data_IF_809940017037
#
_entry.id   IF_809940017037
#
_cell.length_a   1.000
_cell.length_b   1.000
_cell.length_c   1.000
_cell.angle_alpha   90.00
_cell.angle_beta   90.00
_cell.angle_gamma   90.00
#
_symmetry.space_group_name_H-M   'P 1'
#
loop_
_entity.id
_entity.type
_entity.pdbx_description
1 polymer ?
#
# COMPACT_ATOMS: atom_id res chain seq x y z
N UNK A 1 -27.30 21.78 -11.46
CA UNK A 1 -26.05 21.92 -9.98
C UNK A 1 -25.03 23.05 -10.24
N UNK A 2 -24.63 24.33 -9.34
CA UNK A 2 -23.41 24.84 -9.83
C UNK A 2 -22.62 24.15 -9.71
N UNK A 3 -21.35 23.20 -10.15
CA UNK A 3 -20.42 22.56 -9.57
C UNK A 3 -19.41 23.75 -8.61
N UNK A 4 -19.91 23.75 -7.64
CA UNK A 4 -19.06 24.22 -6.56
C UNK A 4 -17.70 23.70 -6.19
N UNK A 5 -16.89 24.95 -5.72
CA UNK A 5 -15.26 24.01 -5.45
C UNK A 5 -15.44 23.45 -4.37
N UNK A 6 -14.92 22.50 -3.71
CA UNK A 6 -15.09 21.62 -2.02
C UNK A 6 -13.50 21.95 -2.10
N UNK A 7 -13.39 22.92 -1.13
CA UNK A 7 -12.21 22.54 -0.25
C UNK A 7 -12.42 22.55 1.19
N UNK A 8 -11.34 21.48 1.78
CA UNK A 8 -11.47 21.51 3.39
C UNK A 8 -9.86 21.00 3.82
N UNK A 9 -9.52 21.49 4.54
CA UNK A 9 -8.24 20.81 5.57
C UNK A 9 -8.71 19.45 6.73
N UNK A 10 -7.82 18.49 6.42
CA UNK A 10 -7.52 17.34 7.26
C UNK A 10 -6.27 17.36 8.42
N UNK A 11 -6.56 17.68 9.55
CA UNK A 11 -5.58 17.46 10.10
C UNK A 11 -4.54 16.47 10.35
N UNK A 12 -3.75 16.56 10.19
CA UNK A 12 -2.32 16.06 10.02
C UNK A 12 -1.36 15.84 11.32
N UNK A 13 -2.36 14.81 12.35
CA UNK A 13 -1.37 14.16 13.17
C UNK A 13 -0.08 13.28 12.87
N UNK A 14 1.12 13.27 13.78
CA UNK A 14 2.21 12.26 13.66
C UNK A 14 1.50 10.82 13.97
N UNK A 15 -0.04 10.75 14.53
CA UNK A 15 -0.23 9.67 14.42
C UNK A 15 -0.97 8.92 13.66
N UNK A 16 -1.59 9.81 12.76
CA UNK A 16 -2.80 9.58 11.49
C UNK A 16 -1.58 9.43 9.97
N UNK A 17 -0.46 10.40 10.21
CA UNK A 17 0.86 9.97 9.35
C UNK A 17 1.18 8.48 9.68
N UNK A 18 1.71 8.17 10.81
CA UNK A 18 2.25 6.86 10.93
C UNK A 18 1.16 5.89 10.41
N UNK A 19 -0.18 5.97 10.66
CA UNK A 19 -1.27 5.02 10.49
C UNK A 19 -1.54 4.77 8.93
N UNK A 20 -1.48 5.77 8.10
CA UNK A 20 -1.75 5.88 6.81
C UNK A 20 -0.38 4.80 6.58
N UNK A 21 0.67 5.04 6.44
CA UNK A 21 1.52 4.69 6.08
C UNK A 21 2.33 3.09 6.19
N UNK A 22 2.05 3.39 7.55
CA UNK A 22 1.72 1.74 7.93
C UNK A 22 0.98 0.88 7.41
N UNK A 23 -0.47 1.21 7.55
CA UNK A 23 -1.07 0.34 6.68
C UNK A 23 -0.64 0.33 4.86
N UNK A 24 -0.60 1.45 4.82
CA UNK A 24 -0.01 1.02 3.08
C UNK A 24 1.06 0.42 2.86
N UNK A 25 2.14 0.30 4.21
CA UNK A 25 3.18 -0.86 3.83
C UNK A 25 2.74 -1.91 4.13
N UNK A 26 1.95 -2.44 5.02
CA UNK A 26 1.38 -2.98 5.49
C UNK A 26 0.52 -4.52 4.32
N UNK A 27 -0.15 -3.71 3.61
CA UNK A 27 -0.81 -3.51 2.53
C UNK A 27 -0.10 -4.28 1.13
N UNK A 28 1.33 -3.63 1.24
CA UNK A 28 1.89 -3.80 -0.06
C UNK A 28 2.48 -5.45 0.18
N UNK A 29 2.96 -5.29 1.41
CA UNK A 29 3.59 -6.80 1.61
C UNK A 29 3.09 -7.99 2.02
N UNK A 30 1.56 -7.76 2.28
CA UNK A 30 0.33 -8.84 2.93
C UNK A 30 0.21 -10.08 1.76
N UNK A 31 -0.08 -9.52 0.81
CA UNK A 31 -0.50 -10.39 -0.50
C UNK A 31 0.74 -11.15 -0.65
N UNK A 32 2.04 -10.48 -1.11
CA UNK A 32 3.42 -11.27 -1.32
C UNK A 32 4.30 -11.95 0.30
N UNK A 33 3.66 -11.64 1.22
CA UNK A 33 4.09 -12.76 2.11
C UNK A 33 2.81 -14.10 2.51
N UNK A 34 2.06 -13.80 2.28
CA UNK A 34 1.21 -15.04 2.79
C UNK A 34 1.47 -15.54 1.15
N UNK A 35 2.18 -15.38 -0.10
CA UNK A 35 2.41 -15.69 -1.00
C UNK A 35 3.77 -16.80 -1.36
N UNK A 36 4.62 -16.33 -0.53
CA UNK A 36 5.98 -16.57 0.10
C UNK A 36 5.56 -17.80 1.18
N UNK A 37 4.57 -17.23 2.44
CA UNK A 37 4.90 -18.60 3.16
C UNK A 37 3.74 -19.93 2.52
N UNK A 38 3.13 -19.60 1.71
CA UNK A 38 2.25 -20.81 0.72
C UNK A 38 3.21 -21.70 0.25
N UNK A 39 4.84 -20.83 -0.44
CA UNK A 39 5.19 -21.69 -1.50
C UNK A 39 6.16 -22.38 -0.78
N UNK A 40 6.74 -21.63 0.69
CA UNK A 40 7.58 -22.88 1.92
C UNK A 40 6.70 -23.75 2.14
N UNK A 41 5.04 -23.93 2.64
CA UNK A 41 4.71 -24.97 2.55
C UNK A 41 4.65 -25.99 1.74
N UNK A 42 4.11 -25.73 0.36
CA UNK A 42 4.63 -26.52 -0.72
C UNK A 42 5.89 -27.17 -0.93
N UNK A 43 6.75 -26.42 -0.91
CA UNK A 43 8.67 -26.77 -0.94
C UNK A 43 8.79 -27.93 0.15
N UNK A 44 8.29 -27.38 1.89
CA UNK A 44 8.09 -28.16 2.99
C UNK A 44 7.56 -29.62 2.44
N UNK A 45 6.25 -30.17 1.47
CA UNK A 45 5.61 -31.08 1.18
C UNK A 45 6.89 -31.46 0.24
N UNK A 46 7.49 -30.99 -0.67
CA UNK A 46 8.32 -31.45 -1.87
C UNK A 46 9.61 -32.28 -0.84
N UNK A 47 10.17 -31.20 -0.30
CA UNK A 47 11.20 -32.18 0.43
C UNK A 47 10.80 -33.58 1.53
N UNK A 48 9.74 -33.58 2.20
CA UNK A 48 9.02 -34.87 2.39
C UNK A 48 8.87 -35.96 1.29
N UNK A 49 8.36 -35.77 0.12
CA UNK A 49 8.73 -36.46 -1.39
C UNK A 49 10.30 -36.65 -1.48
N UNK A 50 11.09 -36.53 -1.81
CA UNK A 50 12.14 -36.49 -1.60
C UNK A 50 12.72 -37.25 -0.81
N UNK A 51 12.33 -37.15 0.37
CA UNK A 51 12.65 -38.21 1.30
C UNK A 51 12.16 -39.91 1.21
N UNK A 52 10.95 -39.55 1.04
CA UNK A 52 9.88 -40.70 0.60
C UNK A 52 10.89 -41.34 -0.56
N UNK A 53 11.04 -41.24 -1.64
CA UNK A 53 11.76 -41.05 -2.87
C UNK A 53 13.16 -42.36 -2.70
N UNK A 54 14.28 -41.02 -2.28
CA UNK A 54 15.30 -41.58 -1.20
C UNK A 54 15.02 -43.05 -0.57
N UNK A 55 14.22 -43.10 0.42
CA UNK A 55 13.79 -44.49 1.52
C UNK A 55 13.94 -45.59 0.25
N UNK A 56 12.69 -45.24 -1.01
CA UNK A 56 12.61 -46.34 -2.14
C UNK A 56 13.66 -46.07 -2.95
N UNK A 57 15.04 -46.15 -2.36
CA UNK A 57 15.72 -46.01 -3.51
C UNK A 57 15.51 -45.46 -5.02
N UNK A 58 14.68 -44.75 -5.67
CA UNK A 58 14.82 -43.95 -6.83
C UNK A 58 15.36 -42.65 -6.51
N UNK A 59 16.88 -42.28 -6.53
CA UNK A 59 17.68 -41.34 -6.10
C UNK A 59 17.38 -40.15 -7.63
N UNK A 60 17.09 -40.60 -8.36
CA UNK A 60 17.05 -39.71 -9.31
C UNK A 60 16.22 -38.64 -9.08
N UNK A 61 14.88 -39.40 -8.95
CA UNK A 61 13.44 -38.41 -8.31
C UNK A 61 13.53 -37.98 -7.24
N UNK A 62 14.31 -38.66 -6.53
CA UNK A 62 14.56 -38.13 -5.01
C UNK A 62 15.47 -36.41 -5.01
N UNK A 63 16.89 -36.92 -5.70
CA UNK A 63 17.43 -35.24 -6.21
C UNK A 63 16.78 -34.65 -6.66
N UNK A 64 16.00 -34.33 -7.74
CA UNK A 64 14.77 -33.88 -8.14
C UNK A 64 13.96 -32.88 -7.08
N UNK A 65 13.57 -33.77 -6.52
CA UNK A 65 12.51 -33.09 -5.25
C UNK A 65 13.27 -32.39 -4.43
N UNK A 66 14.46 -32.94 -3.76
CA UNK A 66 15.19 -32.26 -3.28
C UNK A 66 16.05 -30.83 -3.88
N UNK A 67 16.51 -30.64 -4.75
CA UNK A 67 16.58 -29.63 -5.58
C UNK A 67 15.49 -28.57 -5.19
N UNK A 68 14.42 -29.27 -6.02
CA UNK A 68 12.63 -27.80 -6.03
C UNK A 68 12.95 -27.73 -4.30
N UNK A 69 12.77 -28.21 -3.53
CA UNK A 69 12.57 -28.09 -1.72
C UNK A 69 13.86 -27.03 -1.55
N UNK A 70 14.88 -27.64 -1.70
CA UNK A 70 16.01 -26.43 -1.12
C UNK A 70 15.63 -25.49 -1.87
N UNK A 71 15.70 -25.24 -3.36
CA UNK A 71 15.20 -23.74 -3.86
C UNK A 71 14.39 -22.89 -3.36
N UNK A 72 12.61 -23.80 -3.34
CA UNK A 72 11.84 -23.07 -2.41
C UNK A 72 12.52 -22.26 -1.25
N UNK A 73 13.09 -23.09 0.01
CA UNK A 73 13.67 -22.96 0.83
C UNK A 73 14.37 -21.49 0.95
N UNK A 74 15.29 -21.25 -0.16
CA UNK A 74 16.39 -20.18 -0.09
C UNK A 74 15.29 -19.15 -0.46
N UNK A 75 14.65 -19.38 -1.43
CA UNK A 75 13.64 -18.18 -1.82
C UNK A 75 12.81 -17.65 -0.92
N UNK A 76 12.24 -18.59 -0.15
CA UNK A 76 11.65 -17.46 1.37
C UNK A 76 13.04 -17.04 2.07
N UNK A 77 13.89 -17.31 2.89
CA UNK A 77 14.87 -16.71 3.39
C UNK A 77 15.23 -15.49 2.88
N UNK A 78 15.68 -15.24 1.19
CA UNK A 78 15.82 -14.57 0.55
C UNK A 78 14.50 -13.44 0.50
N UNK A 79 13.70 -13.89 0.35
CA UNK A 79 12.33 -12.95 0.33
C UNK A 79 12.40 -11.96 1.87
N UNK A 80 12.42 -13.07 2.95
CA UNK A 80 12.17 -12.68 4.01
C UNK A 80 13.32 -11.75 4.67
N UNK A 81 14.44 -11.55 4.19
CA UNK A 81 15.65 -10.68 4.39
C UNK A 81 15.34 -9.21 4.00
N UNK A 82 14.56 -9.38 2.32
CA UNK A 82 14.41 -8.51 1.37
C UNK A 82 13.03 -7.58 2.84
N UNK A 83 12.35 -8.17 2.71
CA UNK A 83 10.77 -7.81 3.91
C UNK A 83 11.57 -6.96 5.05
N UNK A 84 12.35 -7.82 5.67
CA UNK A 84 13.08 -7.21 7.10
C UNK A 84 14.35 -5.62 6.90
N UNK A 85 14.57 -6.05 5.88
CA UNK A 85 15.36 -4.87 5.22
C UNK A 85 14.50 -3.45 4.67
N UNK A 86 13.59 -3.82 4.00
CA UNK A 86 12.53 -2.94 3.94
C UNK A 86 11.84 -2.05 5.12
N UNK A 87 11.25 -2.87 6.05
CA UNK A 87 11.09 -2.64 7.26
C UNK A 87 11.56 -1.43 7.51
N UNK A 88 12.95 -1.67 8.09
CA UNK A 88 13.75 -1.37 8.95
C UNK A 88 13.94 0.24 8.03
N UNK A 89 14.25 0.09 6.84
CA UNK A 89 14.46 1.42 5.91
C UNK A 89 12.99 2.48 6.20
N UNK A 90 11.73 1.83 5.96
CA UNK A 90 10.57 2.38 5.93
C UNK A 90 10.74 2.98 7.09
N UNK A 91 10.77 2.09 8.73
CA UNK A 91 10.84 2.63 9.83
C UNK A 91 11.64 4.25 9.95
N UNK A 92 13.18 4.13 9.37
CA UNK A 92 13.61 5.25 9.55
C UNK A 92 12.97 6.36 8.33
N UNK A 93 12.55 6.11 7.51
CA UNK A 93 11.25 6.95 6.31
C UNK A 93 10.43 7.46 7.30
N UNK A 94 9.83 6.85 8.01
CA UNK A 94 9.00 7.86 8.90
C UNK A 94 9.26 8.26 9.93
N UNK A 95 10.41 8.02 10.72
CA UNK A 95 10.62 8.51 11.68
C UNK A 95 11.19 10.11 11.22
N UNK A 96 12.31 10.29 10.11
CA UNK A 96 12.45 11.16 9.41
C UNK A 96 10.93 12.33 8.72
N UNK A 97 10.16 11.61 8.60
CA UNK A 97 8.78 12.27 7.86
C UNK A 97 7.91 13.21 9.11
N UNK A 98 7.96 12.36 9.88
CA UNK A 98 7.33 13.02 10.93
C UNK A 98 8.48 14.04 11.65
N UNK A 99 9.69 14.12 11.88
CA UNK A 99 10.46 14.77 12.87
C UNK A 99 10.39 15.93 11.24
N UNK A 100 10.25 16.02 10.29
CA UNK A 100 10.22 17.01 9.23
C UNK A 100 9.26 17.71 9.63
N UNK A 101 7.94 16.97 9.69
CA UNK A 101 6.40 16.96 10.02
C UNK A 101 6.53 18.17 10.96
N UNK A 102 6.89 17.73 12.25
CA UNK A 102 6.96 18.93 13.78
C UNK A 102 6.98 19.64 13.40
N UNK A 103 8.47 20.13 12.56
CA UNK A 103 9.00 21.39 12.33
C UNK A 103 8.08 22.43 11.07
N UNK A 104 7.55 21.34 10.07
CA UNK A 104 6.69 22.37 9.53
C UNK A 104 5.78 22.09 9.78
N UNK A 105 4.67 21.81 10.56
CA UNK A 105 3.35 21.34 10.92
C UNK A 105 2.18 22.64 10.08
N UNK A 106 1.46 21.98 9.24
CA UNK A 106 0.39 22.75 8.47
C UNK A 106 -0.20 21.86 8.05
N UNK A 107 -1.83 22.43 8.12
CA UNK A 107 -2.93 21.21 7.42
C UNK A 107 -2.66 20.74 6.20
N UNK A 108 -3.21 19.55 6.02
CA UNK A 108 -3.09 19.07 4.95
C UNK A 108 -4.78 20.07 3.84
N UNK A 109 -4.50 20.37 2.86
CA UNK A 109 -5.27 20.71 2.31
C UNK A 109 -5.81 20.70 1.20
N UNK A 110 -7.13 20.50 0.41
CA UNK A 110 -7.92 19.41 -0.10
C UNK A 110 -9.09 20.29 -0.90
N UNK A 111 -7.96 20.31 -2.64
CA UNK A 111 -9.03 21.27 -3.31
C UNK A 111 -10.00 20.18 -4.38
N UNK A 112 -10.70 20.42 -4.46
CA UNK A 112 -12.02 19.28 -5.60
C UNK A 112 -12.39 20.86 -6.33
N UNK A 113 -12.29 20.79 -7.93
CA UNK A 113 -12.85 21.60 -8.84
C UNK A 113 -13.30 21.13 -10.06
N UNK A 114 -14.20 21.83 -10.34
CA UNK A 114 -14.67 21.53 -11.60
C UNK A 114 -13.30 20.84 -12.86
N UNK A 115 -12.84 21.68 -12.49
CA UNK A 115 -11.10 21.39 -14.05
C UNK A 115 -9.81 20.56 -13.28
N UNK A 116 -9.82 20.59 -11.75
CA UNK A 116 -8.90 19.70 -11.50
C UNK A 116 -8.53 19.15 -9.93
N UNK A 117 -8.26 18.12 -9.10
CA UNK A 117 -7.99 18.18 -8.15
C UNK A 117 -6.49 18.72 -7.33
N UNK A 118 -6.78 19.36 -6.40
CA UNK A 118 -5.67 19.36 -5.91
C UNK A 118 -4.95 18.97 -4.15
N UNK A 119 -4.32 18.37 -4.28
CA UNK A 119 -3.50 18.50 -2.43
C UNK A 119 -2.18 19.23 -2.33
N UNK A 120 -1.90 19.61 -1.38
CA UNK A 120 -1.34 20.72 -0.29
C UNK A 120 -0.53 19.86 0.66
N UNK A 121 0.79 19.83 1.18
CA UNK A 121 0.86 19.63 2.03
C UNK A 121 2.28 20.61 2.96
N UNK A 122 2.59 20.32 3.80
CA UNK A 122 3.92 20.99 4.45
C UNK A 122 5.03 21.00 3.37
N UNK A 123 4.88 20.08 2.25
CA UNK A 123 6.15 19.86 1.66
C UNK A 123 5.87 20.08 0.07
N UNK A 124 5.10 20.13 -0.54
CA UNK A 124 4.43 20.02 -1.97
C UNK A 124 3.25 20.75 -1.95
N UNK A 125 3.03 21.54 -3.62
CA UNK A 125 1.52 21.32 -3.71
C UNK A 125 1.36 20.59 -5.29
N UNK A 126 0.59 20.17 -5.56
CA UNK A 126 0.03 19.21 -6.85
C UNK A 126 -0.97 19.78 -7.24
N UNK A 127 -1.25 19.87 -8.35
CA UNK A 127 -2.47 19.65 -8.95
C UNK A 127 -2.71 18.42 -10.33
N UNK A 128 -3.30 17.76 -10.40
CA UNK A 128 -4.42 17.28 -11.26
C UNK A 128 -5.36 16.56 -12.04
N UNK A 129 -5.28 16.87 -13.35
CA UNK A 129 -6.52 16.93 -14.23
C UNK A 129 -7.26 15.19 -14.02
N UNK A 130 -8.43 15.28 -14.15
CA UNK A 130 -9.71 14.61 -13.54
C UNK A 130 -9.42 13.29 -14.30
N UNK A 131 -8.95 13.57 -15.71
CA UNK A 131 -8.78 12.00 -16.54
C UNK A 131 -7.29 11.44 -16.00
N UNK A 132 -6.32 11.73 -15.49
CA UNK A 132 -5.38 11.26 -14.45
C UNK A 132 -5.45 10.26 -13.38
N UNK A 133 -6.66 10.45 -12.95
CA UNK A 133 -7.10 10.55 -11.20
C UNK A 133 -7.76 9.10 -11.09
N UNK A 134 -7.62 7.90 -10.82
CA UNK A 134 -8.21 6.91 -9.90
C UNK A 134 -8.01 6.74 -8.61
N UNK A 135 -9.74 6.46 -8.26
CA UNK A 135 -9.79 6.30 -6.90
C UNK A 135 -10.52 4.73 -6.59
N UNK A 136 -10.18 4.52 -5.42
CA UNK A 136 -11.03 3.25 -4.46
C UNK A 136 -10.92 3.42 -2.95
N UNK A 137 -11.70 2.88 -2.55
CA UNK A 137 -12.12 2.83 -0.95
C UNK A 137 -11.41 1.46 -0.84
N UNK A 138 -10.35 1.66 0.57
CA UNK A 138 -9.97 0.13 1.04
C UNK A 138 -10.52 -0.09 2.56
N UNK A 139 -10.77 -1.34 2.88
CA UNK A 139 -11.09 -1.73 4.15
C UNK A 139 -12.42 -0.73 4.55
N UNK A 140 -13.19 0.10 4.11
CA UNK A 140 -13.84 0.98 4.53
C UNK A 140 -13.43 1.52 5.24
N UNK A 141 -12.09 2.27 5.43
CA UNK A 141 -11.96 3.06 6.03
C UNK A 141 -10.65 4.07 5.47
N UNK A 142 -10.27 4.06 4.00
CA UNK A 142 -9.20 4.85 3.42
C UNK A 142 -9.88 4.63 2.18
N UNK A 143 -9.65 6.22 1.95
CA UNK A 143 -10.08 6.61 0.50
C UNK A 143 -8.96 6.66 -0.25
N UNK A 144 -8.52 6.10 -1.01
CA UNK A 144 -6.94 6.06 -1.88
C UNK A 144 -7.25 6.76 -3.25
N UNK A 145 -6.37 7.85 -3.49
CA UNK A 145 -6.57 8.27 -5.28
C UNK A 145 -5.50 8.19 -5.34
N UNK A 146 -5.26 7.79 -6.60
CA UNK A 146 -3.85 7.77 -7.33
C UNK A 146 -3.94 8.41 -8.69
N UNK A 147 -3.09 9.83 -8.39
CA UNK A 147 -2.71 10.44 -9.51
C UNK A 147 -1.31 10.17 -10.76
N UNK A 148 -1.74 10.53 -12.09
CA UNK A 148 -1.07 10.33 -13.01
C UNK A 148 0.30 8.96 -12.86
N UNK A 149 -0.59 7.68 -12.64
CA UNK A 149 0.34 6.48 -12.51
C UNK A 149 1.17 6.64 -11.22
N UNK A 150 1.98 7.69 -10.46
CA UNK A 150 2.91 8.13 -10.15
C UNK A 150 2.57 7.90 -8.39
N UNK A 151 1.31 9.00 -8.14
CA UNK A 151 1.65 9.18 -6.82
C UNK A 151 0.21 9.25 -6.11
N UNK A 152 0.44 8.52 -4.90
CA UNK A 152 -1.23 8.12 -4.42
C UNK A 152 -1.25 8.81 -3.14
N UNK A 153 -2.33 9.48 -2.44
CA UNK A 153 -2.92 10.21 -1.91
C UNK A 153 -3.92 9.18 -1.04
N UNK A 154 -3.83 9.52 0.35
CA UNK A 154 -4.63 8.48 1.53
C UNK A 154 -4.95 9.26 2.14
N UNK A 155 -6.27 9.31 2.16
CA UNK A 155 -7.40 9.49 3.48
C UNK A 155 -7.83 9.06 4.46
N UNK A 156 -7.55 9.15 5.63
CA UNK A 156 -8.62 7.99 6.40
C UNK A 156 -9.82 8.78 6.72
N UNK A 157 -10.73 8.45 7.04
CA UNK A 157 -12.60 9.19 6.54
C UNK A 157 -12.86 9.35 7.77
N UNK A 158 -12.21 8.31 9.02
CA UNK A 158 -11.97 9.11 10.28
C UNK A 158 -11.65 10.52 10.56
N UNK A 159 -10.55 11.06 9.35
CA UNK A 159 -10.04 12.29 9.45
C UNK A 159 -10.97 13.49 9.01
N UNK A 160 -11.99 13.57 8.66
CA UNK A 160 -12.78 14.13 7.84
C UNK A 160 -14.13 14.11 8.02
N UNK A 161 -15.11 15.01 8.01
CA UNK A 161 -16.51 15.01 8.71
C UNK A 161 -17.45 14.50 7.42
N UNK A 162 -17.92 13.66 7.87
CA UNK A 162 -18.90 13.03 6.96
C UNK A 162 -19.87 13.62 6.10
N UNK A 163 -19.71 15.48 5.48
CA UNK A 163 -20.58 16.14 4.86
C UNK A 163 -19.53 16.41 3.83
N UNK A 164 -17.73 16.67 4.35
CA UNK A 164 -16.97 16.69 3.35
C UNK A 164 -16.98 15.27 2.61
N UNK A 165 -16.85 14.68 3.34
CA UNK A 165 -16.51 12.68 2.95
C UNK A 165 -17.88 12.53 1.71
N UNK A 166 -18.77 12.72 1.83
CA UNK A 166 -20.04 12.42 0.95
C UNK A 166 -19.96 13.13 0.06
N UNK A 167 -19.47 14.82 -0.12
CA UNK A 167 -18.94 15.49 -1.49
C UNK A 167 -18.13 14.92 -1.87
N UNK A 168 -16.48 14.63 -1.09
CA UNK A 168 -15.70 13.80 -1.87
C UNK A 168 -16.02 12.85 -2.89
N UNK A 169 -16.77 12.21 -2.02
CA UNK A 169 -16.90 10.21 -2.84
C UNK A 169 -17.23 11.21 -4.49
N UNK A 170 -18.67 11.76 -4.06
CA UNK A 170 -19.36 12.36 -5.03
C UNK A 170 -18.60 12.99 -6.09
N UNK A 171 -17.53 13.82 -5.81
CA UNK A 171 -16.62 14.70 -6.91
C UNK A 171 -15.61 13.27 -7.32
N UNK A 172 -15.11 12.64 -6.71
CA UNK A 172 -14.84 11.50 -7.31
C UNK A 172 -15.40 10.41 -8.51
N UNK A 173 -16.44 10.06 -8.05
CA UNK A 173 -17.70 9.09 -8.54
C UNK A 173 -18.21 9.60 -10.20
N UNK A 174 -18.00 11.30 -10.25
CA UNK A 174 -18.60 12.04 -11.57
C UNK A 174 -17.03 12.46 -12.09
N UNK A 175 -16.37 12.65 -11.35
CA UNK A 175 -14.73 12.90 -12.11
C UNK A 175 -13.65 12.06 -12.71
N UNK A 176 -14.03 11.17 -12.02
CA UNK A 176 -12.46 10.15 -11.65
C UNK A 176 -13.21 8.76 -12.46
N UNK A 177 -12.40 7.92 -12.49
CA UNK A 177 -12.58 5.97 -12.26
C UNK A 177 -11.86 5.32 -11.64
N UNK A 178 -13.43 4.89 -11.10
CA UNK A 178 -12.82 4.06 -10.13
C UNK A 178 -12.01 2.73 -10.42
N UNK A 179 -11.10 2.88 -9.74
CA UNK A 179 -10.69 1.46 -9.93
C UNK A 179 -9.76 0.36 -8.67
N UNK A 180 -10.47 -0.52 -8.41
CA UNK A 180 -9.48 -1.60 -7.53
C UNK A 180 -8.04 -1.70 -7.36
N UNK A 181 -7.41 -1.73 -6.84
CA UNK A 181 -5.96 -2.13 -6.10
C UNK A 181 -5.65 -3.09 -5.40
#
# INVERSE_FOLDING_TARGET
MNEENLTYNTPCSEEILRQINQYEFNRIWKKNLIKNNRNLLGGIVVLVLAIVFFISKDYGVAGLFAGFGITTCINYISYYSLYRKNKKQFQKRIEKEVFDFKTNSKDVIWKFTPNYFSFKNYKSEYKFLWQEITYCILDNQYLFIKASGITNFILDTANIDEINLNKTIHYLENKSKFKEV
#
